data_IF_356018075311
#
_entry.id   IF_356018075311
#
_cell.length_a   1.000
_cell.length_b   1.000
_cell.length_c   1.000
_cell.angle_alpha   90.00
_cell.angle_beta   90.00
_cell.angle_gamma   90.00
#
_symmetry.space_group_name_H-M   'P 1'
#
loop_
_entity.id
_entity.type
_entity.pdbx_description
1 polymer ?
#
# COMPACT_ATOMS: atom_id res chain seq x y z
N UNK A 1 22.53 -28.12 9.33
CA UNK A 1 21.52 -27.89 9.65
C UNK A 1 21.66 -26.40 10.93
N UNK A 2 21.50 -25.45 10.13
CA UNK A 2 20.85 -24.86 9.29
C UNK A 2 19.76 -23.49 9.51
N UNK A 3 20.58 -22.37 10.17
CA UNK A 3 19.78 -21.29 10.61
C UNK A 3 18.12 -20.69 10.50
N UNK A 4 17.74 -21.77 11.31
CA UNK A 4 16.30 -21.76 11.62
C UNK A 4 16.37 -21.04 13.05
N UNK A 5 17.67 -21.28 13.99
CA UNK A 5 17.50 -20.77 15.43
C UNK A 5 17.73 -19.29 15.58
N UNK A 6 18.12 -18.49 14.63
CA UNK A 6 18.60 -17.37 14.97
C UNK A 6 17.12 -16.22 15.23
N UNK A 7 16.23 -16.42 15.32
CA UNK A 7 14.69 -16.19 15.24
C UNK A 7 14.17 -16.20 16.71
N UNK A 8 14.58 -17.11 17.49
CA UNK A 8 13.61 -17.97 18.65
C UNK A 8 14.84 -17.36 20.23
N UNK A 9 15.74 -16.62 19.80
CA UNK A 9 16.39 -16.72 21.47
C UNK A 9 15.23 -15.01 21.92
N UNK A 10 14.87 -14.42 21.95
CA UNK A 10 13.50 -13.85 23.25
C UNK A 10 12.80 -14.69 23.41
N UNK A 11 12.42 -15.33 23.74
CA UNK A 11 11.73 -15.59 25.41
C UNK A 11 12.01 -16.47 26.00
N UNK A 12 12.08 -16.65 27.19
CA UNK A 12 12.40 -17.99 28.50
C UNK A 12 13.72 -18.69 28.55
N UNK A 13 13.54 -19.33 29.94
CA UNK A 13 15.04 -19.54 30.60
C UNK A 13 14.61 -20.87 30.79
N UNK A 14 15.85 -21.21 31.55
CA UNK A 14 16.22 -22.56 32.27
C UNK A 14 15.79 -24.00 30.98
N UNK A 15 16.53 -25.06 31.07
CA UNK A 15 16.51 -26.34 32.21
C UNK A 15 16.90 -27.50 30.56
N UNK A 16 18.06 -27.85 30.68
CA UNK A 16 18.50 -29.72 30.49
C UNK A 16 18.32 -30.09 29.58
N UNK A 17 19.26 -30.15 28.93
CA UNK A 17 20.16 -31.30 28.61
C UNK A 17 20.05 -33.09 28.23
N UNK A 18 20.86 -33.52 27.03
CA UNK A 18 20.99 -34.39 26.50
C UNK A 18 20.38 -35.02 25.06
N UNK A 19 20.98 -35.76 24.13
CA UNK A 19 22.03 -36.03 24.18
C UNK A 19 21.90 -37.25 22.88
N UNK A 20 23.21 -37.28 21.72
CA UNK A 20 23.71 -38.46 20.99
C UNK A 20 22.96 -38.33 19.85
N UNK A 21 23.09 -38.90 18.44
CA UNK A 21 25.07 -39.21 17.91
C UNK A 21 24.59 -40.03 16.43
N UNK A 22 25.25 -39.64 15.77
CA UNK A 22 26.04 -40.75 14.83
C UNK A 22 26.50 -40.12 13.18
N UNK A 23 27.68 -40.77 13.10
CA UNK A 23 28.47 -39.59 12.02
C UNK A 23 28.26 -41.07 10.97
N UNK A 24 28.62 -40.69 9.41
CA UNK A 24 29.50 -41.53 8.57
C UNK A 24 30.29 -40.70 7.80
N UNK A 25 31.91 -40.42 7.99
CA UNK A 25 32.45 -39.70 7.20
C UNK A 25 33.15 -40.77 6.14
N UNK A 26 33.62 -40.28 4.96
CA UNK A 26 34.46 -40.01 4.42
C UNK A 26 34.87 -39.76 3.21
N UNK A 27 35.94 -38.81 3.07
CA UNK A 27 35.85 -38.01 2.10
C UNK A 27 37.63 -37.28 1.83
N UNK A 28 38.39 -37.76 0.79
CA UNK A 28 40.03 -37.86 0.78
C UNK A 28 40.18 -36.18 0.59
N UNK A 29 41.39 -35.49 0.96
CA UNK A 29 42.20 -33.93 0.58
C UNK A 29 41.75 -33.33 -0.36
N UNK A 30 41.70 -31.94 -1.18
CA UNK A 30 41.48 -31.13 -2.14
C UNK A 30 42.58 -31.50 -3.02
N UNK A 31 42.92 -31.13 -4.08
CA UNK A 31 43.88 -30.63 -5.27
C UNK A 31 43.59 -29.36 -6.01
N UNK A 32 44.34 -28.48 -6.02
CA UNK A 32 44.33 -27.03 -6.56
C UNK A 32 44.02 -27.65 -8.10
N UNK A 33 43.41 -26.08 -8.67
CA UNK A 33 43.19 -25.47 -10.12
C UNK A 33 42.17 -25.66 -10.41
N UNK A 34 41.02 -24.97 -10.15
CA UNK A 34 39.64 -24.72 -11.36
C UNK A 34 39.79 -22.83 -11.47
N UNK A 35 39.95 -22.82 -12.78
CA UNK A 35 39.79 -21.34 -13.30
C UNK A 35 38.73 -20.54 -13.10
N UNK A 36 38.80 -19.16 -12.76
CA UNK A 36 37.97 -18.26 -12.03
C UNK A 36 36.60 -18.07 -13.40
N UNK A 37 35.70 -18.82 -12.79
CA UNK A 37 33.64 -18.52 -13.98
C UNK A 37 34.35 -16.74 -13.88
N UNK A 38 33.51 -16.33 -15.00
CA UNK A 38 33.05 -14.53 -15.31
C UNK A 38 32.20 -14.72 -14.56
N UNK A 39 32.47 -13.13 -13.34
CA UNK A 39 31.24 -12.72 -12.96
C UNK A 39 30.42 -12.60 -14.16
N UNK A 40 28.99 -13.13 -14.03
CA UNK A 40 27.94 -12.52 -15.07
C UNK A 40 27.73 -11.36 -14.24
N UNK A 41 27.59 -10.42 -14.84
CA UNK A 41 27.12 -9.51 -14.23
C UNK A 41 25.38 -9.16 -14.95
N UNK A 42 24.77 -9.66 -14.12
CA UNK A 42 23.23 -9.40 -14.19
C UNK A 42 22.31 -7.98 -14.70
N UNK A 43 22.57 -7.59 -15.29
CA UNK A 43 21.45 -6.60 -16.01
C UNK A 43 20.01 -7.07 -16.17
N UNK A 44 20.05 -6.20 -14.84
CA UNK A 44 18.40 -5.85 -14.59
C UNK A 44 17.44 -5.41 -16.23
N UNK A 45 17.56 -5.94 -17.26
CA UNK A 45 16.80 -5.38 -17.99
C UNK A 45 15.06 -4.70 -17.84
N UNK A 46 14.87 -4.06 -18.34
CA UNK A 46 14.14 -2.84 -17.80
C UNK A 46 12.24 -3.38 -18.70
N UNK A 47 12.24 -4.73 -18.52
CA UNK A 47 11.19 -5.75 -19.71
C UNK A 47 10.16 -6.75 -18.76
N UNK A 48 11.63 -7.73 -18.09
CA UNK A 48 11.43 -8.87 -17.64
C UNK A 48 10.94 -8.67 -16.19
N UNK A 49 9.74 -8.92 -15.58
CA UNK A 49 10.10 -8.93 -14.15
C UNK A 49 10.57 -10.04 -13.74
N UNK A 50 11.84 -9.97 -12.79
CA UNK A 50 12.87 -11.12 -12.17
C UNK A 50 12.24 -11.97 -10.81
N UNK A 51 12.48 -12.97 -10.81
CA UNK A 51 12.44 -13.61 -10.00
C UNK A 51 13.86 -13.36 -9.11
N UNK A 52 13.83 -13.24 -7.94
CA UNK A 52 15.22 -12.62 -7.03
C UNK A 52 15.40 -13.73 -6.49
N UNK A 53 16.60 -14.13 -6.48
CA UNK A 53 17.69 -15.10 -5.58
C UNK A 53 17.46 -14.56 -3.95
N UNK A 54 17.77 -15.31 -3.05
CA UNK A 54 17.66 -14.58 -1.40
C UNK A 54 18.89 -14.12 -1.40
N UNK A 55 19.97 -13.90 -2.19
CA UNK A 55 21.37 -13.78 -2.11
C UNK A 55 20.83 -12.31 -2.29
N UNK A 56 20.53 -12.02 -3.33
CA UNK A 56 19.98 -10.67 -3.60
C UNK A 56 19.36 -9.67 -3.05
N UNK A 57 17.99 -10.50 -2.45
CA UNK A 57 17.30 -9.68 -1.46
C UNK A 57 18.31 -9.28 -0.38
N UNK A 58 18.96 -10.36 0.33
CA UNK A 58 19.70 -10.31 1.41
C UNK A 58 20.75 -9.18 1.46
N UNK A 59 21.49 -8.92 0.09
CA UNK A 59 22.30 -7.77 -1.17
C UNK A 59 21.53 -6.54 -0.15
N UNK A 60 20.03 -6.35 -1.21
CA UNK A 60 19.31 -5.29 -1.50
C UNK A 60 18.93 -4.85 0.25
N UNK A 61 18.63 -5.71 1.02
CA UNK A 61 17.63 -5.12 2.50
C UNK A 61 18.40 -4.95 3.54
N UNK A 62 20.01 -5.44 3.35
CA UNK A 62 21.07 -5.50 4.64
C UNK A 62 20.70 -6.79 5.29
N UNK A 63 20.44 -7.89 4.71
CA UNK A 63 19.95 -8.53 5.03
C UNK A 63 18.46 -8.53 6.65
N UNK A 64 17.75 -8.18 5.85
CA UNK A 64 16.49 -7.44 6.30
C UNK A 64 16.59 -7.23 7.93
N UNK A 65 18.21 -6.00 7.58
CA UNK A 65 18.26 -5.32 8.98
C UNK A 65 17.28 -4.69 9.68
N UNK A 66 16.99 -4.34 10.72
CA UNK A 66 16.40 -3.57 11.67
C UNK A 66 16.23 -2.49 11.04
N UNK A 67 17.43 -1.49 10.47
CA UNK A 67 17.48 0.19 10.15
C UNK A 67 16.95 -0.28 8.50
N UNK A 68 16.59 -1.11 8.02
CA UNK A 68 15.99 -0.90 6.98
C UNK A 68 13.86 -0.98 7.31
N UNK A 69 13.96 -1.55 8.68
CA UNK A 69 12.53 -1.51 8.68
C UNK A 69 11.66 -0.33 8.64
N UNK A 70 10.74 -0.15 7.65
CA UNK A 70 10.24 0.72 7.40
C UNK A 70 8.61 0.54 7.70
N UNK A 71 8.01 -0.77 8.22
CA UNK A 71 6.51 -1.18 9.11
C UNK A 71 6.71 -2.60 9.08
N UNK A 72 6.11 -2.81 10.40
CA UNK A 72 6.08 -4.08 11.02
C UNK A 72 4.57 -4.05 11.09
N UNK A 73 3.47 -4.78 11.02
CA UNK A 73 1.89 -5.12 10.99
C UNK A 73 1.25 -5.76 9.94
N UNK A 74 -0.19 -4.81 9.99
CA UNK A 74 -1.10 -6.16 8.90
C UNK A 74 -1.29 -5.16 7.93
N UNK A 75 -1.14 -6.14 6.24
CA UNK A 75 -1.28 -5.40 5.27
C UNK A 75 -2.21 -5.38 5.11
N UNK A 76 -2.73 -5.64 3.41
CA UNK A 76 -4.23 -6.23 3.26
C UNK A 76 -3.93 -7.57 2.64
N UNK A 77 -2.80 -8.23 3.47
CA UNK A 77 -2.75 -9.49 4.16
C UNK A 77 -2.35 -9.96 5.12
N UNK A 78 -2.07 -10.77 6.03
CA UNK A 78 -1.62 -11.66 7.21
C UNK A 78 -0.16 -11.07 7.32
N UNK A 79 0.00 -10.43 8.45
CA UNK A 79 1.49 -9.86 9.04
C UNK A 79 2.25 -9.93 7.86
N UNK A 80 2.90 -8.74 7.31
CA UNK A 80 3.51 -7.98 6.06
C UNK A 80 4.94 -7.17 6.54
N UNK A 81 6.47 -7.67 6.54
CA UNK A 81 7.20 -6.77 7.25
C UNK A 81 7.50 -6.12 6.19
N UNK A 82 7.54 -4.93 6.16
CA UNK A 82 8.08 -3.78 4.83
C UNK A 82 9.65 -3.42 5.26
N UNK A 83 10.64 -3.74 4.21
CA UNK A 83 11.76 -3.34 4.34
C UNK A 83 11.88 -1.69 3.55
N UNK A 84 12.86 -0.91 3.75
CA UNK A 84 13.89 -0.15 2.44
C UNK A 84 14.88 -1.15 1.80
N UNK A 85 14.53 -1.21 0.39
CA UNK A 85 15.54 -1.97 -0.31
C UNK A 85 16.32 -1.55 -1.42
N UNK A 86 17.87 -1.27 -1.39
CA UNK A 86 18.48 -0.74 -2.68
C UNK A 86 19.07 -1.87 -3.63
N UNK A 87 18.50 -1.49 -4.89
CA UNK A 87 19.00 -2.17 -5.90
C UNK A 87 20.30 -2.29 -6.55
N UNK A 88 21.19 -3.13 -6.46
CA UNK A 88 22.46 -2.48 -7.23
C UNK A 88 22.13 -3.18 -8.82
N UNK A 89 22.90 -2.71 -9.69
CA UNK A 89 24.35 -1.85 -9.08
C UNK A 89 23.88 -0.75 -9.08
N UNK A 90 22.86 0.02 -9.62
CA UNK A 90 22.99 1.58 -9.93
C UNK A 90 21.95 2.25 -8.44
N UNK A 91 21.97 1.64 -7.29
CA UNK A 91 21.57 1.80 -6.47
C UNK A 91 19.96 2.58 -6.59
N UNK A 92 19.28 1.98 -7.07
CA UNK A 92 17.75 2.40 -7.28
C UNK A 92 17.18 1.77 -5.37
N UNK A 93 16.34 2.87 -5.17
CA UNK A 93 15.51 2.41 -3.76
C UNK A 93 14.27 1.68 -3.83
N UNK A 94 13.94 0.77 -3.76
CA UNK A 94 12.89 0.05 -3.54
C UNK A 94 12.40 -0.42 -2.41
N UNK A 95 11.46 -1.24 -2.50
CA UNK A 95 10.54 -1.42 -0.98
C UNK A 95 9.97 -3.03 -1.15
N UNK A 96 10.42 -3.53 -0.06
CA UNK A 96 10.92 -5.19 0.28
C UNK A 96 9.82 -5.15 1.03
N UNK A 97 8.13 -6.18 0.27
CA UNK A 97 6.87 -6.48 1.12
C UNK A 97 7.46 -7.55 1.36
N UNK A 98 7.76 -8.52 2.96
CA UNK A 98 7.57 -9.73 3.16
C UNK A 98 6.40 -10.08 3.66
N UNK A 99 6.09 -11.44 3.25
CA UNK A 99 4.52 -11.69 3.69
C UNK A 99 4.48 -12.80 4.45
N UNK A 100 4.36 -12.80 5.44
CA UNK A 100 3.89 -13.56 6.73
C UNK A 100 3.37 -14.71 6.46
N UNK A 101 3.84 -15.79 7.43
CA UNK A 101 3.22 -16.96 7.66
C UNK A 101 1.71 -17.41 7.85
N UNK A 102 0.88 -18.19 6.84
CA UNK A 102 -0.48 -18.20 7.24
C UNK A 102 -0.58 -19.29 9.05
N UNK A 103 -1.83 -18.80 9.33
CA UNK A 103 -2.07 -18.82 10.82
C UNK A 103 -1.85 -20.64 11.17
N UNK A 104 -2.40 -21.54 9.59
CA UNK A 104 -1.61 -22.79 9.35
C UNK A 104 -0.11 -23.25 9.77
N UNK A 105 0.78 -21.92 9.78
CA UNK A 105 2.22 -22.43 10.35
C UNK A 105 2.84 -22.70 8.64
N UNK A 106 2.19 -22.99 7.75
CA UNK A 106 3.07 -23.44 7.02
C UNK A 106 1.97 -22.75 5.38
N UNK A 107 2.63 -22.95 4.23
CA UNK A 107 1.70 -22.19 2.75
C UNK A 107 1.99 -23.75 2.23
N UNK A 108 0.11 -23.99 1.89
CA UNK A 108 -0.01 -24.33 1.25
C UNK A 108 -0.23 -24.43 -0.52
N UNK A 109 -0.41 -25.94 -1.25
CA UNK A 109 -0.07 -25.50 -2.70
C UNK A 109 -1.00 -24.55 -3.12
N UNK A 110 -2.75 -24.80 -2.33
CA UNK A 110 -3.54 -23.56 -2.73
C UNK A 110 -2.85 -21.92 -2.58
N UNK A 111 -2.12 -21.91 -1.51
CA UNK A 111 -1.86 -20.46 -1.80
C UNK A 111 -0.75 -19.77 -2.03
N UNK A 112 0.13 -20.88 -2.92
CA UNK A 112 0.78 -21.16 -3.72
C UNK A 112 0.07 -20.53 -4.68
N UNK A 113 -0.23 -21.20 -5.36
CA UNK A 113 -0.69 -21.00 -6.64
C UNK A 113 -1.64 -20.08 -6.95
N UNK A 114 -2.50 -19.34 -5.58
CA UNK A 114 -2.72 -17.85 -5.63
C UNK A 114 -1.71 -17.20 -5.98
N UNK A 115 -0.92 -16.98 -4.86
CA UNK A 115 0.42 -15.90 -5.11
C UNK A 115 1.12 -15.78 -6.27
N UNK A 116 1.62 -16.78 -7.05
CA UNK A 116 1.77 -16.93 -8.15
C UNK A 116 0.75 -16.41 -9.46
N UNK A 117 -0.22 -16.93 -9.16
CA UNK A 117 -1.45 -16.02 -10.21
C UNK A 117 -1.21 -14.35 -9.77
N UNK A 118 -0.84 -13.42 -9.06
CA UNK A 118 -1.08 -12.43 -8.66
C UNK A 118 -0.12 -11.94 -8.46
N UNK A 119 1.08 -12.30 -8.23
CA UNK A 119 2.35 -12.06 -9.17
C UNK A 119 2.73 -11.80 -10.81
N UNK A 120 1.46 -12.76 -11.24
CA UNK A 120 1.34 -12.58 -12.80
C UNK A 120 0.08 -11.53 -13.33
N UNK A 121 -0.62 -11.48 -12.31
CA UNK A 121 -1.64 -10.01 -12.53
C UNK A 121 -0.82 -8.60 -12.50
N UNK A 122 -0.30 -8.98 -11.41
CA UNK A 122 0.75 -7.66 -10.76
C UNK A 122 1.96 -7.47 -11.94
N UNK A 123 2.08 -8.40 -12.29
CA UNK A 123 3.23 -9.20 -14.00
C UNK A 123 2.44 -8.40 -14.55
N UNK A 124 1.37 -8.01 -14.86
CA UNK A 124 0.55 -7.38 -16.51
C UNK A 124 -0.04 -6.06 -16.30
N UNK A 125 0.15 -5.18 -15.12
CA UNK A 125 -0.71 -4.37 -14.98
C UNK A 125 0.76 -3.40 -15.00
N UNK A 126 0.65 -2.24 -16.09
CA UNK A 126 1.85 -0.86 -16.50
C UNK A 126 0.87 -0.03 -16.28
N UNK A 127 1.06 1.31 -15.71
CA UNK A 127 0.12 2.73 -15.47
C UNK A 127 1.24 3.59 -15.18
N UNK A 128 1.53 4.50 -15.28
CA UNK A 128 2.22 5.87 -14.53
C UNK A 128 1.97 6.17 -13.63
N UNK A 129 0.29 5.72 -12.71
CA UNK A 129 -0.23 5.97 -11.66
C UNK A 129 -0.19 4.84 -10.77
N UNK A 130 0.35 3.42 -11.07
CA UNK A 130 0.32 2.66 -10.24
C UNK A 130 1.72 2.08 -9.78
N UNK A 131 1.95 1.84 -8.61
CA UNK A 131 2.86 1.42 -8.02
C UNK A 131 3.63 0.23 -8.61
N UNK A 132 4.64 0.27 -9.39
CA UNK A 132 5.43 -1.12 -10.07
C UNK A 132 5.94 -2.21 -9.26
N UNK A 133 5.33 -3.22 -9.31
CA UNK A 133 5.78 -4.56 -8.98
C UNK A 133 7.83 -4.55 -9.76
N UNK A 134 8.52 -4.93 -9.20
CA UNK A 134 10.25 -4.61 -9.72
C UNK A 134 10.47 -5.99 -9.86
N UNK A 135 9.91 -7.01 -8.88
CA UNK A 135 10.72 -8.07 -8.96
C UNK A 135 9.80 -9.03 -7.41
N UNK A 136 9.97 -10.17 -7.46
CA UNK A 136 8.82 -11.25 -6.43
C UNK A 136 10.01 -12.04 -6.05
N UNK A 137 10.09 -12.99 -5.05
CA UNK A 137 10.69 -14.22 -4.28
C UNK A 137 9.27 -15.41 -4.16
N UNK A 138 9.25 -16.51 -4.66
CA UNK A 138 8.48 -17.65 -3.62
C UNK A 138 8.93 -18.36 -3.81
N UNK A 139 9.88 -18.54 -2.09
CA UNK A 139 10.46 -19.55 -1.87
C UNK A 139 9.56 -20.42 -0.62
N UNK A 140 9.71 -21.84 -0.30
CA UNK A 140 9.01 -22.50 1.03
C UNK A 140 9.16 -21.19 2.19
N UNK A 141 9.95 -20.98 2.70
CA UNK A 141 10.13 -20.23 3.55
C UNK A 141 10.21 -18.38 3.73
N UNK A 142 10.67 -18.01 2.29
CA UNK A 142 10.52 -16.81 2.23
C UNK A 142 9.76 -16.27 0.76
N UNK A 143 8.48 -15.37 1.21
CA UNK A 143 7.68 -14.81 -0.16
C UNK A 143 8.36 -13.30 0.19
N UNK A 144 8.62 -12.49 -1.05
CA UNK A 144 9.04 -10.91 -1.35
C UNK A 144 8.12 -10.60 -2.46
N UNK A 145 7.62 -9.51 -1.98
CA UNK A 145 6.82 -8.78 -3.56
C UNK A 145 7.95 -7.27 -3.11
N UNK A 146 8.80 -7.17 -4.62
CA UNK A 146 9.65 -5.62 -4.07
C UNK A 146 8.90 -5.12 -5.29
N UNK A 147 8.68 -3.54 -4.49
CA UNK A 147 8.03 -2.48 -5.30
C UNK A 147 8.92 -1.13 -5.39
N UNK A 148 9.25 -0.36 -6.26
CA UNK A 148 9.48 1.05 -6.45
C UNK A 148 9.07 1.67 -4.94
N UNK A 149 9.91 2.69 -4.69
CA UNK A 149 10.41 3.57 -3.47
C UNK A 149 9.51 4.73 -3.69
N UNK A 150 8.67 5.09 -3.07
CA UNK A 150 7.91 6.27 -2.70
C UNK A 150 8.44 7.09 -1.86
N UNK A 151 9.84 8.22 -2.73
CA UNK A 151 10.15 9.17 -2.36
C UNK A 151 9.62 10.09 -1.10
N UNK A 152 8.35 9.99 -1.37
CA UNK A 152 7.66 11.50 -0.37
C UNK A 152 6.76 10.95 0.31
N UNK A 153 6.71 9.65 0.52
CA UNK A 153 5.84 8.85 1.59
C UNK A 153 4.42 8.51 1.06
N UNK A 154 3.70 8.00 1.98
CA UNK A 154 2.14 7.96 1.90
C UNK A 154 1.56 9.58 1.60
N UNK A 155 0.54 9.43 1.00
CA UNK A 155 -0.77 10.95 1.22
C UNK A 155 -0.94 10.87 2.48
N UNK A 156 -1.50 10.01 3.11
CA UNK A 156 -1.90 9.82 4.61
C UNK A 156 -0.51 10.88 5.23
N UNK A 157 0.54 10.08 5.18
CA UNK A 157 1.84 10.99 6.34
C UNK A 157 1.85 12.44 5.67
N UNK A 158 1.47 12.77 4.50
CA UNK A 158 1.71 14.29 3.98
C UNK A 158 0.67 14.98 4.42
N UNK A 159 -0.20 14.68 4.61
CA UNK A 159 -1.70 15.36 4.96
C UNK A 159 -1.70 15.85 6.62
N UNK A 160 -1.58 14.09 7.05
CA UNK A 160 -1.81 14.36 8.53
C UNK A 160 -0.67 14.12 9.63
N UNK A 161 0.63 14.18 8.82
CA UNK A 161 1.74 13.57 9.95
C UNK A 161 1.92 12.21 9.78
N UNK A 162 3.54 11.62 10.34
CA UNK A 162 3.31 10.34 10.86
C UNK A 162 2.32 9.64 11.65
N UNK A 163 2.16 8.37 11.69
CA UNK A 163 1.02 7.42 12.46
C UNK A 163 1.77 7.41 13.59
N UNK A 164 1.24 7.64 14.90
CA UNK A 164 2.03 7.65 16.50
C UNK A 164 2.52 8.74 16.66
N UNK A 165 2.67 8.49 17.86
CA UNK A 165 3.23 9.62 19.15
C UNK A 165 4.81 9.90 18.19
N UNK A 166 5.22 11.35 18.49
CA UNK A 166 6.76 11.24 18.06
C UNK A 166 7.47 10.71 18.76
N UNK A 167 7.98 9.47 18.79
CA UNK A 167 9.19 9.10 19.39
C UNK A 167 10.51 9.83 19.34
N UNK A 168 11.06 10.22 21.14
CA UNK A 168 11.35 11.09 21.16
C UNK A 168 13.02 11.00 21.14
N UNK A 169 13.41 11.65 19.86
CA UNK A 169 14.67 11.81 19.41
C UNK A 169 14.58 10.89 17.45
N UNK A 170 13.18 11.19 17.24
CA UNK A 170 12.72 10.82 15.93
C UNK A 170 12.12 12.38 15.23
N UNK A 171 13.52 12.97 14.87
CA UNK A 171 13.41 14.08 14.03
C UNK A 171 12.79 13.62 12.63
N UNK A 172 12.36 12.89 12.36
CA UNK A 172 11.84 12.83 10.55
C UNK A 172 12.21 14.39 10.10
N UNK A 173 13.51 14.69 9.87
CA UNK A 173 14.01 15.84 9.89
C UNK A 173 13.49 16.34 8.22
N UNK A 174 12.43 15.73 7.79
CA UNK A 174 11.69 16.53 7.15
C UNK A 174 10.73 17.80 7.01
N UNK A 175 10.96 18.94 6.47
CA UNK A 175 9.64 20.27 6.76
C UNK A 175 8.63 19.57 6.77
N UNK A 176 7.79 20.13 7.81
CA UNK A 176 6.61 19.91 7.39
C UNK A 176 5.67 20.34 6.32
N UNK A 177 5.59 19.29 5.12
CA UNK A 177 5.17 19.50 3.58
C UNK A 177 3.90 20.26 3.39
N UNK A 178 3.61 21.04 3.37
CA UNK A 178 2.08 21.96 3.17
C UNK A 178 1.96 21.50 1.34
N UNK A 179 0.96 21.07 1.28
CA UNK A 179 0.29 20.66 -0.17
C UNK A 179 -0.51 21.81 -0.91
N UNK A 180 0.13 22.55 -1.48
CA UNK A 180 -0.61 23.88 -2.53
C UNK A 180 -2.35 22.79 -3.05
N UNK A 181 -2.75 23.91 -3.39
CA UNK A 181 -4.23 23.89 -4.08
C UNK A 181 -3.99 22.78 -5.26
N UNK A 182 -3.17 22.81 -6.32
CA UNK A 182 -2.78 22.65 -7.27
C UNK A 182 -2.37 21.15 -7.26
N UNK A 183 -0.86 21.05 -6.73
CA UNK A 183 -0.62 20.02 -5.97
C UNK A 183 -1.69 18.66 -5.43
N UNK A 184 -2.66 19.06 -4.76
CA UNK A 184 -3.63 18.16 -4.07
C UNK A 184 -4.80 18.15 -5.18
N UNK A 185 -4.71 18.57 -6.21
CA UNK A 185 -5.74 18.44 -7.74
C UNK A 185 -4.89 17.49 -8.22
N UNK A 186 -3.87 17.90 -8.84
CA UNK A 186 -3.03 17.06 -9.66
C UNK A 186 -2.55 15.44 -8.86
N UNK A 187 -2.83 15.59 -7.38
CA UNK A 187 -2.62 13.95 -6.65
C UNK A 187 -3.71 13.21 -6.84
N UNK A 188 -5.41 14.01 -6.68
CA UNK A 188 -6.67 13.44 -6.88
C UNK A 188 -6.49 12.55 -8.18
N UNK A 189 -5.89 13.22 -9.32
CA UNK A 189 -6.25 12.86 -10.64
C UNK A 189 -5.05 11.86 -10.93
N UNK A 190 -3.88 11.53 -10.34
CA UNK A 190 -3.50 10.86 -10.65
C UNK A 190 -3.52 9.40 -9.82
N UNK A 191 -4.34 9.49 -8.98
CA UNK A 191 -4.63 8.55 -8.35
C UNK A 191 -6.27 8.23 -8.47
N UNK A 192 -6.90 9.18 -9.79
CA UNK A 192 -8.11 8.88 -10.36
C UNK A 192 -8.08 7.84 -11.97
N UNK A 193 -6.65 8.55 -12.38
CA UNK A 193 -6.36 7.86 -13.67
C UNK A 193 -5.87 6.23 -13.06
N UNK A 194 -4.71 5.90 -11.90
CA UNK A 194 -4.65 4.40 -11.43
C UNK A 194 -5.87 3.92 -11.24
N UNK A 195 -7.03 4.37 -10.44
CA UNK A 195 -8.15 3.59 -10.21
C UNK A 195 -8.97 3.21 -11.73
N UNK A 196 -8.78 4.25 -12.37
CA UNK A 196 -9.78 4.33 -13.71
C UNK A 196 -9.02 3.30 -14.50
N UNK A 197 -8.15 2.95 -14.92
CA UNK A 197 -7.16 1.67 -15.48
C UNK A 197 -7.67 0.27 -15.07
N UNK A 198 -7.24 0.32 -13.67
CA UNK A 198 -7.77 -0.70 -12.76
C UNK A 198 -9.30 -1.52 -13.33
N UNK A 199 -10.05 -0.45 -13.04
CA UNK A 199 -11.88 -0.71 -13.06
C UNK A 199 -11.96 -1.00 -15.08
N UNK A 200 -11.36 0.06 -15.55
CA UNK A 200 -11.81 0.08 -17.14
C UNK A 200 -10.90 -1.06 -18.23
N UNK A 201 -9.46 -0.75 -18.09
CA UNK A 201 -8.92 -1.40 -18.84
C UNK A 201 -8.39 -3.04 -18.12
N UNK A 202 -7.98 -2.74 -16.86
CA UNK A 202 -7.63 -4.21 -16.33
C UNK A 202 -8.46 -5.06 -15.74
N UNK A 203 -9.83 -4.47 -15.65
CA UNK A 203 -11.22 -5.01 -14.72
C UNK A 203 -10.56 -5.70 -13.66
N UNK A 204 -9.93 -5.06 -12.61
CA UNK A 204 -9.50 -5.30 -11.29
C UNK A 204 -10.13 -4.35 -10.41
N UNK A 205 -10.77 -4.96 -9.49
CA UNK A 205 -11.25 -3.66 -8.19
C UNK A 205 -9.86 -3.80 -7.20
N UNK A 206 -9.69 -2.60 -6.35
CA UNK A 206 -9.12 -2.65 -5.57
C UNK A 206 -9.11 -2.86 -4.00
N UNK A 207 -10.44 -2.52 -4.06
CA UNK A 207 -11.26 -2.85 -2.38
C UNK A 207 -10.46 -2.06 -0.96
N UNK A 208 -9.32 -1.87 -1.16
CA UNK A 208 -8.64 -1.01 0.00
C UNK A 208 -7.97 0.52 -0.76
N UNK A 209 -8.92 1.13 -1.35
CA UNK A 209 -8.74 2.31 -1.46
C UNK A 209 -8.67 3.74 -0.36
N UNK A 210 -7.37 4.53 0.21
CA UNK A 210 -7.31 5.07 1.39
C UNK A 210 -6.62 6.03 1.22
N UNK A 211 -5.76 6.99 1.46
CA UNK A 211 -5.18 7.71 1.65
C UNK A 211 -3.58 6.89 2.08
N UNK A 212 -3.17 6.02 3.25
CA UNK A 212 -2.23 5.36 2.95
C UNK A 212 -1.56 4.26 1.72
N UNK A 213 -3.13 4.59 0.78
CA UNK A 213 -2.23 3.47 -0.34
C UNK A 213 -2.43 4.67 -1.52
N UNK A 214 -2.35 5.68 -1.23
CA UNK A 214 -2.26 6.55 -2.26
C UNK A 214 -0.59 7.07 -2.25
N UNK A 215 0.24 6.85 -2.89
CA UNK A 215 1.80 6.91 -2.81
C UNK A 215 2.48 8.12 -3.66
N UNK A 216 3.27 8.39 -2.98
CA UNK A 216 3.87 10.00 -3.51
C UNK A 216 5.33 9.99 -4.21
N UNK A 217 5.22 10.21 -5.12
CA UNK A 217 6.96 9.77 -6.10
C UNK A 217 7.60 11.90 -6.02
N UNK A 218 9.00 11.70 -6.40
CA UNK A 218 8.97 12.82 -6.77
C UNK A 218 8.28 13.94 -7.64
N UNK A 219 8.05 15.17 -7.01
CA UNK A 219 7.10 16.10 -7.65
C UNK A 219 6.24 15.82 -7.56
N UNK A 220 5.78 15.30 -5.89
CA UNK A 220 3.89 14.76 -5.39
C UNK A 220 3.22 14.10 -6.49
N UNK A 221 4.05 13.46 -7.55
CA UNK A 221 3.21 12.27 -8.75
C UNK A 221 2.42 11.60 -7.72
N UNK A 222 1.36 11.15 -8.07
CA UNK A 222 0.67 9.81 -7.00
C UNK A 222 0.50 8.92 -7.71
N UNK A 223 0.84 7.70 -6.89
CA UNK A 223 0.76 6.04 -7.51
C UNK A 223 -0.37 5.69 -6.80
N UNK A 224 -1.12 4.65 -7.04
CA UNK A 224 -1.99 3.73 -6.12
C UNK A 224 -1.16 1.85 -5.76
N UNK A 225 -1.49 2.08 -4.94
CA UNK A 225 -0.10 1.10 -3.93
C UNK A 225 -0.88 -0.06 -3.37
N UNK A 226 -0.59 -1.08 -2.99
CA UNK A 226 -1.18 -2.23 -2.21
C UNK A 226 -2.73 -2.69 -3.00
N UNK A 227 -2.75 -2.37 -4.65
CA UNK A 227 -4.48 -3.23 -4.82
C UNK A 227 -3.27 -4.78 -5.83
N UNK A 228 -3.12 -5.57 -4.55
CA UNK A 228 -2.54 -6.49 -4.28
C UNK A 228 -3.97 -7.25 -3.43
N UNK A 229 -5.03 -7.12 -3.72
CA UNK A 229 -6.45 -7.38 -2.44
C UNK A 229 -6.61 -8.58 -3.63
N UNK A 230 -6.05 -9.84 -3.56
CA UNK A 230 -6.63 -11.09 -3.20
C UNK A 230 -8.06 -10.71 -2.64
N UNK A 231 -8.69 -10.68 -4.01
CA UNK A 231 -10.51 -11.65 -3.49
C UNK A 231 -10.43 -12.78 -4.09
N UNK A 232 -10.45 -13.91 -3.77
CA UNK A 232 -11.12 -15.05 -3.83
C UNK A 232 -12.77 -15.27 -3.44
N UNK A 233 -13.67 -15.90 -3.72
CA UNK A 233 -14.48 -15.43 -3.35
C UNK A 233 -14.68 -16.93 -2.44
N UNK A 234 -13.94 -17.56 -1.55
CA UNK A 234 -13.71 -18.26 -0.57
C UNK A 234 -13.13 -17.55 0.13
N UNK A 235 -13.72 -16.53 1.43
CA UNK A 235 -13.57 -16.82 3.24
C UNK A 235 -14.20 -15.52 3.56
N UNK A 236 -15.47 -15.58 4.02
CA UNK A 236 -16.09 -15.30 5.09
C UNK A 236 -15.43 -14.32 6.22
N UNK A 237 -14.23 -15.51 6.48
CA UNK A 237 -13.58 -14.90 7.59
C UNK A 237 -12.56 -14.16 7.19
N UNK A 238 -12.06 -13.80 6.29
CA UNK A 238 -10.98 -12.49 5.42
C UNK A 238 -11.39 -11.47 5.83
N UNK A 239 -12.42 -11.32 5.80
CA UNK A 239 -13.42 -10.09 5.87
C UNK A 239 -12.86 -9.39 6.95
N UNK A 240 -13.22 -10.09 8.57
CA UNK A 240 -12.60 -10.00 10.04
C UNK A 240 -11.49 -9.73 10.10
N UNK A 241 -10.59 -10.13 9.45
CA UNK A 241 -9.17 -9.86 10.01
C UNK A 241 -8.86 -8.69 9.20
N UNK A 242 -8.80 -8.07 7.80
CA UNK A 242 -9.11 -6.80 7.46
C UNK A 242 -8.99 -5.75 8.32
N UNK A 243 -9.82 -5.64 9.47
CA UNK A 243 -9.99 -4.76 10.46
C UNK A 243 -9.46 -4.83 11.84
N UNK A 244 -8.55 -5.94 11.68
CA UNK A 244 -7.79 -6.04 13.04
C UNK A 244 -6.85 -4.83 13.84
N UNK A 245 -6.14 -4.15 12.96
CA UNK A 245 -5.22 -3.44 13.61
C UNK A 245 -5.47 -1.75 13.59
N UNK A 246 -6.60 -1.13 12.92
CA UNK A 246 -6.90 -0.19 13.20
C UNK A 246 -8.46 -0.24 12.52
N UNK A 247 -9.55 -0.81 13.58
CA UNK A 247 -10.76 -1.12 12.61
C UNK A 247 -11.61 0.53 12.24
N UNK A 248 -11.65 1.28 12.84
CA UNK A 248 -12.21 2.46 12.83
C UNK A 248 -11.65 3.66 11.76
N UNK A 249 -10.23 3.56 11.24
CA UNK A 249 -9.68 4.29 10.42
C UNK A 249 -9.98 3.58 9.01
N UNK A 250 -10.51 2.22 8.99
CA UNK A 250 -10.51 1.65 7.51
C UNK A 250 -12.02 1.30 7.43
N UNK A 251 -12.83 1.43 8.40
CA UNK A 251 -13.80 1.46 8.34
C UNK A 251 -14.56 2.70 7.38
N UNK A 252 -14.01 3.61 7.77
CA UNK A 252 -14.63 5.86 7.12
C UNK A 252 -14.67 5.22 6.03
N UNK A 253 -13.40 4.75 5.64
CA UNK A 253 -13.35 4.39 3.14
C UNK A 253 -14.01 3.47 3.14
N UNK A 254 -15.58 2.29 4.28
CA UNK A 254 -16.11 2.02 3.70
C UNK A 254 -17.37 2.23 3.08
N UNK A 255 -18.04 1.79 2.36
CA UNK A 255 -19.41 2.11 1.72
C UNK A 255 -20.20 1.08 2.89
N UNK A 256 -21.32 2.19 3.40
CA UNK A 256 -22.47 1.88 4.58
C UNK A 256 -22.95 0.20 4.38
N UNK A 257 -23.46 0.04 2.73
CA UNK A 257 -23.82 -1.09 2.08
C UNK A 257 -23.08 -1.97 2.45
N UNK A 258 -21.88 -1.94 1.73
CA UNK A 258 -20.55 -2.83 1.59
C UNK A 258 -21.13 -3.17 3.40
N UNK A 259 -20.62 -2.69 4.01
CA UNK A 259 -20.67 -3.09 5.68
C UNK A 259 -21.71 -3.76 6.37
N UNK A 260 -22.80 -3.25 5.71
CA UNK A 260 -24.24 -3.76 6.12
C UNK A 260 -24.58 -5.38 5.28
N UNK A 261 -24.06 -5.26 4.20
CA UNK A 261 -24.17 -6.75 3.28
C UNK A 261 -23.20 -7.68 4.20
N UNK A 262 -22.38 -7.75 5.24
CA UNK A 262 -21.06 -8.30 5.83
C UNK A 262 -20.09 -8.78 4.94
N UNK A 263 -20.16 -7.60 3.83
CA UNK A 263 -19.12 -7.78 2.96
C UNK A 263 -18.78 -8.39 1.32
N UNK A 264 -20.12 -8.88 1.73
CA UNK A 264 -20.39 -9.57 -0.15
C UNK A 264 -20.60 -8.70 -0.95
N UNK A 265 -20.93 -7.66 -1.05
CA UNK A 265 -21.26 -6.81 -2.32
C UNK A 265 -19.35 -6.43 -2.76
N UNK A 266 -19.28 -7.36 -3.82
CA UNK A 266 -18.21 -7.45 -4.41
C UNK A 266 -18.13 -6.35 -5.37
N UNK A 267 -17.91 -5.34 -5.79
CA UNK A 267 -18.37 -3.99 -7.58
C UNK A 267 -17.22 -2.86 -6.54
N UNK A 268 -16.64 -2.26 -8.13
CA UNK A 268 -15.64 -0.92 -8.25
C UNK A 268 -16.69 -0.37 -7.51
N UNK A 269 -17.89 0.00 -7.64
CA UNK A 269 -18.20 1.11 -6.47
C UNK A 269 -18.48 1.35 -5.16
N UNK A 270 -17.50 0.28 -4.81
CA UNK A 270 -17.17 0.13 -3.54
C UNK A 270 -15.72 1.28 -3.30
N UNK A 271 -14.73 1.21 -4.51
CA UNK A 271 -13.28 2.11 -4.24
C UNK A 271 -13.74 2.91 -4.96
N UNK A 272 -15.21 3.70 -5.92
CA UNK A 272 -15.44 5.26 -5.84
C UNK A 272 -15.75 5.84 -4.71
N UNK A 273 -16.58 5.58 -3.83
CA UNK A 273 -16.91 5.54 -2.44
C UNK A 273 -15.77 5.96 -2.08
N UNK A 274 -14.64 4.69 -1.71
CA UNK A 274 -13.48 5.27 -1.10
C UNK A 274 -13.01 6.25 -1.62
N UNK A 275 -12.66 6.64 -3.08
CA UNK A 275 -11.89 7.30 -3.36
C UNK A 275 -12.35 8.52 -3.02
N UNK A 276 -13.97 8.75 -3.06
CA UNK A 276 -14.41 9.81 -2.47
C UNK A 276 -14.34 10.61 -1.06
N UNK A 277 -14.09 9.38 -0.36
CA UNK A 277 -13.25 9.71 0.97
C UNK A 277 -12.17 10.56 0.88
N UNK A 278 -11.39 9.83 0.13
CA UNK A 278 -9.45 10.50 -0.17
C UNK A 278 -10.04 12.07 -0.39
N UNK A 279 -10.52 12.56 -1.69
CA UNK A 279 -11.16 13.40 -2.26
C UNK A 279 -11.51 14.45 -1.22
N UNK A 280 -12.56 14.02 0.19
CA UNK A 280 -12.82 14.78 1.72
C UNK A 280 -11.44 14.83 2.25
N UNK A 281 -10.56 14.14 2.35
CA UNK A 281 -8.81 14.57 3.29
C UNK A 281 -7.90 15.33 2.37
N UNK A 282 -8.77 15.85 0.65
CA UNK A 282 -7.47 16.29 0.26
C UNK A 282 -8.22 17.87 -0.05
N UNK A 283 -9.92 17.58 0.41
CA UNK A 283 -9.87 19.31 0.02
C UNK A 283 -10.09 19.75 1.93
N UNK A 284 -10.20 18.61 2.59
CA UNK A 284 -10.73 19.57 4.16
C UNK A 284 -9.37 19.19 4.99
N UNK A 285 -8.14 18.81 4.30
CA UNK A 285 -6.87 17.77 5.53
C UNK A 285 -7.56 17.40 7.02
N UNK A 286 -7.96 16.94 7.08
CA UNK A 286 -8.59 16.11 8.26
C UNK A 286 -8.51 14.65 7.89
N UNK A 287 -8.56 13.65 8.94
CA UNK A 287 -8.78 12.19 9.15
C UNK A 287 -10.53 11.78 8.83
N UNK A 288 -10.14 10.75 8.08
CA UNK A 288 -11.57 10.43 8.41
C UNK A 288 -12.67 9.72 9.36
N UNK A 289 -11.63 9.63 10.52
CA UNK A 289 -12.14 8.55 11.70
C UNK A 289 -12.16 9.78 12.82
N UNK A 290 -11.80 11.75 11.94
CA UNK A 290 -11.76 12.02 12.90
C UNK A 290 -13.13 12.75 13.52
N UNK A 291 -13.21 12.22 14.48
CA UNK A 291 -14.81 12.42 15.44
C UNK A 291 -14.87 13.53 16.02
N UNK A 292 -15.94 14.29 15.76
CA UNK A 292 -16.54 15.31 16.26
C UNK A 292 -17.75 14.93 17.13
N UNK A 293 -18.02 16.03 18.35
CA UNK A 293 -19.35 15.94 19.43
C UNK A 293 -20.81 15.51 18.24
N UNK A 294 -20.28 15.95 16.79
CA UNK A 294 -22.03 15.98 16.36
C UNK A 294 -21.68 14.85 15.07
N UNK A 295 -20.60 14.32 14.87
CA UNK A 295 -20.42 13.50 13.56
C UNK A 295 -19.27 12.32 14.04
N UNK A 296 -19.83 11.03 13.60
CA UNK A 296 -18.45 10.04 14.10
C UNK A 296 -17.93 9.79 12.78
N UNK A 297 -18.11 10.50 11.52
CA UNK A 297 -16.87 10.32 10.41
C UNK A 297 -17.08 11.48 9.78
N UNK A 298 -16.24 12.08 8.75
CA UNK A 298 -15.30 13.05 7.92
C UNK A 298 -16.66 12.87 7.18
N UNK A 299 -17.00 11.95 6.36
CA UNK A 299 -18.44 12.03 5.42
C UNK A 299 -19.32 12.41 5.70
N UNK A 300 -19.87 12.10 7.19
CA UNK A 300 -21.09 12.78 7.68
C UNK A 300 -21.24 14.37 8.45
N UNK A 301 -19.59 14.32 8.23
CA UNK A 301 -19.40 15.88 8.98
C UNK A 301 -19.36 16.45 7.74
N UNK A 302 -18.77 16.59 6.40
CA UNK A 302 -18.71 17.20 5.27
C UNK A 302 -20.24 17.32 3.95
N UNK A 303 -20.77 16.34 4.07
CA UNK A 303 -21.75 16.05 3.18
C UNK A 303 -22.71 16.60 3.54
N UNK A 304 -23.51 17.30 4.50
CA UNK A 304 -24.26 18.55 4.88
C UNK A 304 -24.18 19.59 4.20
N UNK A 305 -22.87 20.09 4.36
CA UNK A 305 -22.14 21.27 4.13
C UNK A 305 -22.01 21.34 3.05
N UNK A 306 -21.33 20.47 1.98
CA UNK A 306 -21.16 20.06 0.70
C UNK A 306 -22.13 20.25 -0.02
N UNK A 307 -23.10 19.57 0.27
CA UNK A 307 -24.85 19.61 -0.17
C UNK A 307 -25.18 20.88 -0.05
N UNK A 308 -25.39 21.80 0.72
CA UNK A 308 -25.41 23.42 0.22
C UNK A 308 -24.90 24.09 -0.60
N UNK A 309 -23.77 23.80 -0.76
CA UNK A 309 -22.85 24.44 -1.12
C UNK A 309 -21.53 25.02 -0.88
N UNK A 310 -21.41 24.56 0.95
CA UNK A 310 -20.87 25.65 1.47
C UNK A 310 -19.21 25.47 1.91
N UNK A 311 -18.88 25.40 0.54
CA UNK A 311 -17.54 24.53 0.42
C UNK A 311 -15.94 25.09 1.20
N UNK A 312 -16.38 26.40 1.56
CA UNK A 312 -15.31 27.36 1.95
C UNK A 312 -15.47 26.38 3.77
N UNK A 313 -16.52 26.12 4.37
CA UNK A 313 -16.55 26.06 5.77
C UNK A 313 -15.76 24.50 6.10
N UNK A 314 -15.20 24.01 4.98
CA UNK A 314 -15.13 22.27 4.70
C UNK A 314 -13.35 22.74 4.47
N UNK A 315 -13.17 23.64 3.91
CA UNK A 315 -11.68 23.67 3.07
C UNK A 315 -10.42 23.82 3.99
N UNK A 316 -9.75 22.87 4.34
CA UNK A 316 -8.30 22.58 4.92
C UNK A 316 -7.50 24.10 5.28
N UNK A 317 -7.74 24.60 6.54
CA UNK A 317 -7.06 25.44 6.64
C UNK A 317 -5.85 26.04 6.38
N UNK A 318 -4.82 24.78 5.65
CA UNK A 318 -3.26 25.09 5.54
C UNK A 318 -3.44 24.99 3.59
N UNK A 319 -4.74 25.24 3.57
CA UNK A 319 -5.05 25.80 1.73
C UNK A 319 -5.15 27.13 2.01
N UNK A 320 -6.05 27.48 3.11
CA UNK A 320 -6.02 29.54 3.11
C UNK A 320 -5.27 29.85 2.85
N UNK A 321 -3.88 29.34 3.42
CA UNK A 321 -2.36 30.17 3.38
C UNK A 321 -1.96 29.89 2.01
N UNK A 322 -1.82 28.83 1.12
CA UNK A 322 -1.62 28.63 0.19
C UNK A 322 -2.62 29.16 -1.28
N UNK A 323 -3.66 29.93 -0.86
CA UNK A 323 -4.56 30.32 -1.88
C UNK A 323 -5.28 29.18 -2.65
N UNK A 324 -6.53 29.09 -2.78
CA UNK A 324 -7.33 28.22 -3.52
C UNK A 324 -8.89 28.79 -4.31
N UNK A 325 -8.70 28.33 -5.46
CA UNK A 325 -9.86 28.72 -6.62
C UNK A 325 -11.23 28.46 -5.39
N UNK A 326 -12.14 29.53 -5.50
CA UNK A 326 -13.52 28.74 -5.00
C UNK A 326 -14.50 27.84 -5.73
N UNK A 327 -14.35 28.13 -6.89
CA UNK A 327 -15.28 27.13 -8.12
C UNK A 327 -14.66 26.10 -8.18
N UNK A 328 -13.19 26.07 -8.34
CA UNK A 328 -12.64 24.47 -8.20
C UNK A 328 -12.69 23.81 -6.74
N UNK A 329 -12.49 24.22 -5.80
CA UNK A 329 -12.80 23.91 -4.49
C UNK A 329 -14.32 23.31 -4.47
N UNK A 330 -15.55 23.78 -4.90
CA UNK A 330 -16.84 23.74 -5.56
C UNK A 330 -16.93 22.15 -5.73
N UNK A 331 -16.43 22.79 -7.34
CA UNK A 331 -16.02 21.25 -8.50
C UNK A 331 -16.14 19.86 -7.56
N UNK A 332 -14.56 20.31 -6.96
CA UNK A 332 -13.72 18.85 -6.21
C UNK A 332 -14.57 18.39 -5.00
N UNK A 333 -15.34 19.15 -4.62
CA UNK A 333 -16.53 19.12 -3.44
C UNK A 333 -17.75 18.43 -3.75
N UNK A 334 -18.30 18.68 -4.82
CA UNK A 334 -19.27 17.92 -5.73
C UNK A 334 -19.02 16.58 -6.02
N UNK A 335 -17.97 16.57 -6.65
CA UNK A 335 -17.39 15.18 -7.26
C UNK A 335 -17.18 14.35 -6.03
N UNK A 336 -16.50 14.99 -5.16
CA UNK A 336 -16.67 14.30 -3.88
C UNK A 336 -18.01 13.52 -3.26
N UNK A 337 -19.46 14.04 -3.22
CA UNK A 337 -20.56 13.79 -3.16
C UNK A 337 -20.93 12.63 -4.12
N UNK A 338 -20.61 13.03 -5.39
CA UNK A 338 -20.95 12.11 -6.32
C UNK A 338 -20.34 10.84 -6.27
N UNK A 339 -19.03 10.73 -5.70
CA UNK A 339 -18.71 8.95 -5.12
C UNK A 339 -19.28 8.81 -3.89
N UNK A 340 -19.61 9.41 -3.31
CA UNK A 340 -19.86 9.34 -2.10
C UNK A 340 -21.77 9.33 -1.93
N UNK A 341 -21.99 8.91 -2.85
CA UNK A 341 -23.57 8.94 -3.28
C UNK A 341 -24.04 7.46 -2.19
N UNK A 342 -25.18 7.26 -1.97
CA UNK A 342 -25.98 6.62 -1.30
C UNK A 342 -26.46 5.37 -2.24
N UNK A 343 -26.92 5.26 -2.86
CA UNK A 343 -27.37 4.57 -4.11
C UNK A 343 -26.02 4.15 -4.72
N UNK A 344 -25.09 2.78 -4.77
CA UNK A 344 -23.97 2.52 -5.24
C UNK A 344 -24.44 2.60 -6.95
N UNK A 345 -25.45 2.71 -7.56
CA UNK A 345 -25.82 2.88 -8.89
C UNK A 345 -25.63 4.45 -9.32
N UNK A 346 -25.82 4.96 -8.03
CA UNK A 346 -25.74 6.39 -8.90
C UNK A 346 -24.55 7.02 -8.94
N UNK A 347 -23.16 6.26 -8.76
CA UNK A 347 -22.01 7.08 -8.29
C UNK A 347 -21.63 6.82 -9.71
N UNK A 348 -20.58 7.25 -10.02
CA UNK A 348 -19.88 7.76 -11.46
C UNK A 348 -19.02 6.07 -11.62
N UNK A 349 -18.53 6.74 -13.06
CA UNK A 349 -17.33 5.53 -13.27
C UNK A 349 -15.68 5.95 -12.69
N UNK A 350 -14.89 5.57 -12.71
CA UNK A 350 -13.47 6.41 -12.71
C UNK A 350 -12.89 7.16 -13.60
N UNK A 351 -13.67 6.60 -15.10
CA UNK A 351 -13.35 7.43 -16.22
C UNK A 351 -14.65 8.71 -16.24
N UNK A 352 -14.91 8.73 -15.57
CA UNK A 352 -16.33 9.87 -15.82
C UNK A 352 -16.07 10.58 -14.17
N UNK A 353 -15.36 9.90 -12.92
CA UNK A 353 -14.69 10.96 -12.17
C UNK A 353 -13.47 11.53 -12.41
N UNK A 354 -12.62 10.78 -13.24
CA UNK A 354 -11.21 11.13 -13.88
C UNK A 354 -11.67 12.77 -15.06
N UNK A 355 -12.62 12.96 -15.98
CA UNK A 355 -12.63 13.78 -16.62
C UNK A 355 -13.03 15.04 -15.82
N UNK A 356 -13.65 14.73 -14.51
CA UNK A 356 -14.71 16.24 -13.85
C UNK A 356 -13.34 16.67 -13.04
N UNK A 357 -12.38 15.56 -12.93
CA UNK A 357 -11.33 16.48 -11.88
C UNK A 357 -10.67 16.92 -12.54
N UNK A 358 -10.26 16.14 -14.24
CA UNK A 358 -9.60 17.04 -15.26
C UNK A 358 -10.25 18.80 -15.76
N UNK A 359 -11.59 18.61 -15.47
CA UNK A 359 -11.86 19.76 -15.95
C UNK A 359 -11.30 20.51 -14.49
N UNK A 360 -11.24 20.43 -13.35
CA UNK A 360 -10.35 21.50 -12.11
C UNK A 360 -9.29 22.16 -12.95
N UNK A 361 -8.45 21.65 -13.44
CA UNK A 361 -6.79 21.74 -14.06
C UNK A 361 -7.23 22.88 -15.09
N UNK A 362 -7.73 22.76 -16.07
CA UNK A 362 -8.37 23.51 -16.99
C UNK A 362 -9.11 24.46 -16.92
N UNK A 363 -9.10 25.14 -15.61
CA UNK A 363 -10.04 26.67 -15.50
C UNK A 363 -9.09 27.23 -14.71
#
# INVERSE_FOLDING_TARGET
MGWVERVKTALFVDGGVLGCCLCVSKNNPPTADDPAEPAAELLISPGSRAELTLRELNKATDSFSAARLMRQGYGNWREATVYRATLRPIGTAAVAKVLGTPPSGRWGSSEDAFLRQQVSLLSALRHDNLVRLLGYTIGPDLRVLLFEFATAGTLHDVLHGPRGEPQPGSSSGRPAVTLSWAQRVRIALDAARGLQYLHEAAAVGHWGVRSTNVLLFEGFRAKIADYDVFQQPAMEEQTRDMCAEHPRERTCYLPPEYIRSGHRIIDYKTDVYSFGVVLLELLTGRKPDDVTPHSRTLVQWATPMLSKGRVKRCIDPKLISTRYPPAGALKLGRIALHCLHHDRRSRPSMGAVTQMISGIIGD
#
